data_IF_455382915994
#
_entry.id   IF_455382915994
#
_cell.length_a   1.000
_cell.length_b   1.000
_cell.length_c   1.000
_cell.angle_alpha   90.00
_cell.angle_beta   90.00
_cell.angle_gamma   90.00
#
_symmetry.space_group_name_H-M   'P 1'
#
loop_
_entity.id
_entity.type
_entity.pdbx_description
1 polymer ?
#
# COMPACT_ATOMS: atom_id res chain seq x y z
N UNK A 1 -69.76 -39.05 -0.60
CA UNK A 1 -68.21 -39.75 -0.26
C UNK A 1 -66.81 -39.16 -0.89
N UNK A 2 -66.78 -38.42 0.84
CA UNK A 2 -65.16 -37.29 0.86
C UNK A 2 -64.11 -38.43 0.26
N UNK A 3 -63.55 -37.90 -0.68
CA UNK A 3 -61.95 -38.43 -0.97
C UNK A 3 -61.39 -37.14 -1.07
N UNK A 4 -60.40 -37.28 0.41
CA UNK A 4 -60.01 -36.02 0.57
C UNK A 4 -58.01 -35.98 -0.55
N UNK A 5 -57.49 -35.05 -1.45
CA UNK A 5 -56.47 -35.18 -1.17
C UNK A 5 -55.41 -34.66 -0.27
N UNK A 6 -54.54 -35.00 0.03
CA UNK A 6 -53.68 -34.04 1.01
C UNK A 6 -52.16 -33.72 0.06
N UNK A 7 -52.15 -32.55 -0.01
CA UNK A 7 -51.57 -31.63 -0.75
C UNK A 7 -50.18 -32.01 0.61
N UNK A 8 -49.01 -32.70 0.35
CA UNK A 8 -47.66 -32.20 1.14
C UNK A 8 -47.23 -31.25 0.80
N UNK A 9 -46.53 -29.57 1.09
CA UNK A 9 -46.52 -28.68 0.84
C UNK A 9 -44.48 -28.42 1.24
N UNK A 10 -43.94 -29.73 0.31
CA UNK A 10 -42.77 -29.44 0.92
C UNK A 10 -41.74 -27.93 0.75
N UNK A 11 -41.63 -27.59 1.88
CA UNK A 11 -40.58 -26.60 2.23
C UNK A 11 -39.15 -26.69 1.74
N UNK A 12 -38.82 -26.17 0.64
CA UNK A 12 -37.80 -25.97 -0.06
C UNK A 12 -36.57 -25.23 1.50
N UNK A 13 -36.10 -25.40 1.99
CA UNK A 13 -35.27 -25.01 3.16
C UNK A 13 -33.86 -24.84 1.91
N UNK A 14 -33.92 -23.82 1.45
CA UNK A 14 -32.75 -23.12 0.81
C UNK A 14 -32.02 -22.70 1.91
N UNK A 15 -31.10 -23.82 2.10
CA UNK A 15 -29.75 -23.40 3.27
C UNK A 15 -29.07 -22.56 2.35
N UNK A 16 -29.13 -21.48 3.01
CA UNK A 16 -28.45 -19.94 2.92
C UNK A 16 -26.71 -20.62 3.23
N UNK A 17 -26.37 -20.79 2.08
CA UNK A 17 -24.77 -21.26 2.40
C UNK A 17 -23.87 -20.18 3.04
N UNK A 18 -23.53 -20.46 3.57
CA UNK A 18 -22.56 -19.19 4.98
C UNK A 18 -21.42 -18.57 3.52
N UNK A 19 -21.30 -17.80 2.75
CA UNK A 19 -20.52 -16.63 1.99
C UNK A 19 -19.90 -16.02 2.76
N UNK A 20 -19.24 -15.96 4.27
CA UNK A 20 -18.67 -15.07 4.63
C UNK A 20 -17.35 -14.99 4.00
N UNK A 21 -16.67 -15.84 3.62
CA UNK A 21 -15.15 -16.36 3.05
C UNK A 21 -15.03 -15.49 1.71
N UNK A 22 -16.19 -15.34 0.51
CA UNK A 22 -16.35 -14.68 -0.50
C UNK A 22 -16.28 -13.38 0.23
N UNK A 23 -16.84 -12.92 1.42
CA UNK A 23 -17.20 -11.57 1.50
C UNK A 23 -16.07 -11.04 2.03
N UNK A 24 -15.09 -11.88 2.48
CA UNK A 24 -13.66 -11.52 2.65
C UNK A 24 -13.01 -10.80 1.66
N UNK A 25 -13.29 -11.13 0.30
CA UNK A 25 -12.53 -11.24 -1.11
C UNK A 25 -10.89 -11.09 -0.75
N UNK A 26 -10.30 -11.60 -0.75
CA UNK A 26 -9.27 -12.04 -0.54
C UNK A 26 -8.51 -12.94 -1.81
N UNK A 27 -7.39 -12.73 -2.51
CA UNK A 27 -6.50 -13.48 -2.93
C UNK A 27 -6.48 -15.19 -2.53
N UNK A 28 -6.78 -16.35 -3.06
CA UNK A 28 -6.94 -17.60 -2.59
C UNK A 28 -5.76 -18.01 -1.28
N UNK A 29 -4.50 -17.40 -1.68
CA UNK A 29 -3.59 -17.30 -0.32
C UNK A 29 -3.29 -16.74 0.91
N UNK A 30 -3.81 -15.46 0.15
CA UNK A 30 -3.73 -14.57 1.15
C UNK A 30 -5.34 -14.96 2.61
N UNK A 31 -5.96 -15.70 1.92
CA UNK A 31 -7.22 -15.94 2.95
C UNK A 31 -6.92 -17.18 3.70
N UNK A 32 -6.23 -18.20 3.01
CA UNK A 32 -5.80 -19.28 3.78
C UNK A 32 -4.48 -18.99 4.71
N UNK A 33 -3.82 -18.15 4.76
CA UNK A 33 -3.57 -17.49 5.58
C UNK A 33 -4.03 -16.68 6.69
N UNK A 34 -4.99 -15.83 6.21
CA UNK A 34 -5.87 -14.98 6.76
C UNK A 34 -6.46 -15.47 7.87
N UNK A 35 -7.56 -16.30 7.18
CA UNK A 35 -7.99 -17.14 8.09
C UNK A 35 -7.67 -18.23 8.99
N UNK A 36 -6.29 -18.48 8.85
CA UNK A 36 -5.51 -19.55 9.36
C UNK A 36 -5.19 -19.05 10.83
N UNK A 37 -4.14 -17.41 10.83
CA UNK A 37 -3.77 -17.11 11.87
C UNK A 37 -4.60 -16.12 12.67
N UNK A 38 -5.90 -15.88 12.30
CA UNK A 38 -6.88 -15.27 13.04
C UNK A 38 -7.54 -16.51 13.74
N UNK A 39 -7.51 -16.25 14.97
CA UNK A 39 -8.48 -17.26 15.93
C UNK A 39 -9.34 -16.77 15.75
N UNK A 40 -10.47 -16.37 15.76
CA UNK A 40 -11.89 -16.14 15.35
C UNK A 40 -12.42 -16.56 13.83
N UNK A 41 -11.17 -16.20 13.08
CA UNK A 41 -12.25 -16.75 11.83
C UNK A 41 -11.96 -17.90 11.54
N UNK A 42 -10.74 -18.58 11.96
CA UNK A 42 -10.01 -19.88 12.31
C UNK A 42 -11.47 -20.90 13.07
N UNK A 43 -11.71 -20.52 13.75
CA UNK A 43 -13.01 -21.16 14.85
C UNK A 43 -14.38 -20.57 14.34
N UNK A 44 -14.81 -19.80 13.76
CA UNK A 44 -15.72 -19.77 12.82
C UNK A 44 -15.46 -20.76 11.30
N UNK A 45 -14.35 -20.77 10.68
CA UNK A 45 -14.24 -21.70 9.66
C UNK A 45 -14.09 -23.22 9.69
N UNK A 46 -13.83 -23.63 11.01
CA UNK A 46 -13.88 -24.85 11.66
C UNK A 46 -15.70 -25.21 11.80
N UNK A 47 -16.21 -24.35 12.56
CA UNK A 47 -17.97 -24.58 12.82
C UNK A 47 -18.73 -23.72 11.43
N UNK A 48 -18.16 -24.29 10.40
CA UNK A 48 -18.76 -23.96 8.90
C UNK A 48 -18.66 -24.88 7.83
N UNK A 49 -19.50 -25.74 8.03
CA UNK A 49 -19.83 -26.79 6.71
C UNK A 49 -18.77 -26.47 5.52
N UNK A 50 -19.29 -25.00 5.25
CA UNK A 50 -19.18 -24.67 3.86
C UNK A 50 -17.40 -23.96 4.02
N UNK A 51 -16.74 -24.02 4.75
CA UNK A 51 -15.67 -23.56 4.87
C UNK A 51 -14.52 -24.67 3.83
N UNK A 52 -13.83 -24.50 2.93
CA UNK A 52 -12.95 -25.20 2.37
C UNK A 52 -11.54 -24.92 2.51
N UNK A 53 -11.32 -24.49 3.81
CA UNK A 53 -9.81 -23.85 3.74
C UNK A 53 -9.20 -24.80 4.73
N UNK A 54 -8.05 -24.91 4.00
CA UNK A 54 -7.09 -26.27 4.84
C UNK A 54 -6.51 -25.63 6.10
N UNK A 55 -7.08 -25.99 7.24
CA UNK A 55 -6.67 -25.81 8.62
C UNK A 55 -5.48 -26.86 9.19
N UNK A 56 -5.23 -27.77 8.38
CA UNK A 56 -4.39 -28.82 9.13
C UNK A 56 -2.98 -28.28 9.77
N UNK A 57 -2.31 -27.81 8.52
CA UNK A 57 -1.15 -26.51 8.97
C UNK A 57 -1.72 -24.99 9.47
N UNK A 58 -0.66 -24.91 10.40
CA UNK A 58 -0.52 -23.81 11.34
C UNK A 58 -0.15 -22.95 9.82
N UNK A 59 -0.86 -21.87 9.14
CA UNK A 59 -0.33 -21.02 8.91
C UNK A 59 -0.68 -19.60 9.10
N UNK A 60 0.69 -19.00 8.84
CA UNK A 60 1.15 -17.39 8.96
C UNK A 60 1.95 -16.55 8.74
N UNK A 61 1.80 -15.30 8.98
CA UNK A 61 2.40 -14.34 7.91
C UNK A 61 4.16 -14.28 8.41
N UNK A 62 4.15 -14.35 9.52
CA UNK A 62 5.69 -14.05 10.38
C UNK A 62 6.15 -13.14 11.19
N UNK A 63 5.00 -12.67 11.18
CA UNK A 63 4.92 -11.43 12.29
C UNK A 63 4.05 -11.54 13.80
N UNK A 64 3.73 -12.66 14.14
CA UNK A 64 2.27 -13.33 14.40
C UNK A 64 3.19 -14.01 15.58
N UNK A 65 3.42 -13.60 17.22
CA UNK A 65 4.18 -14.32 17.90
C UNK A 65 4.78 -15.69 18.15
N UNK A 66 3.44 -16.41 17.75
CA UNK A 66 3.44 -17.92 17.52
C UNK A 66 3.48 -18.62 16.18
N UNK A 67 3.88 -17.56 15.40
CA UNK A 67 4.61 -18.20 13.87
C UNK A 67 5.78 -18.91 13.83
N UNK A 68 5.59 -20.37 13.58
CA UNK A 68 7.16 -21.23 13.97
C UNK A 68 7.38 -20.56 11.98
N UNK A 69 8.77 -20.15 11.97
CA UNK A 69 9.48 -19.74 10.50
C UNK A 69 8.59 -20.65 9.38
N UNK A 70 8.87 -22.02 9.59
CA UNK A 70 8.65 -23.01 8.65
C UNK A 70 7.30 -22.52 7.85
N UNK A 71 6.00 -22.10 8.98
CA UNK A 71 5.05 -22.02 8.54
C UNK A 71 4.65 -20.33 7.99
N UNK A 72 5.51 -19.23 8.09
CA UNK A 72 5.72 -18.51 7.89
C UNK A 72 5.09 -18.33 6.05
N UNK A 73 4.27 -17.24 5.60
CA UNK A 73 4.41 -17.08 4.21
C UNK A 73 5.43 -16.79 3.26
N UNK A 74 6.24 -16.01 3.85
CA UNK A 74 7.39 -15.63 3.49
C UNK A 74 8.57 -16.53 3.01
N UNK A 75 8.54 -17.70 4.20
CA UNK A 75 9.60 -19.31 4.08
C UNK A 75 9.07 -20.03 2.95
N UNK A 76 7.45 -20.32 2.96
CA UNK A 76 6.78 -20.99 2.41
C UNK A 76 6.82 -20.47 0.85
N UNK A 77 6.55 -19.43 0.64
CA UNK A 77 6.20 -18.51 -1.10
C UNK A 77 7.60 -18.36 -1.71
N UNK A 78 8.56 -18.82 -1.61
CA UNK A 78 9.78 -18.64 -2.13
C UNK A 78 10.36 -17.72 -3.32
N UNK A 79 9.49 -16.38 -2.58
CA UNK A 79 9.29 -14.65 -3.54
C UNK A 79 10.70 -14.13 -3.41
N UNK A 80 11.27 -14.03 -2.08
CA UNK A 80 12.77 -13.65 -1.60
C UNK A 80 14.11 -14.55 -1.99
N UNK A 81 14.46 -13.78 -2.80
CA UNK A 81 15.90 -14.14 -3.45
C UNK A 81 16.90 -13.62 -2.35
N UNK A 82 17.81 -14.68 -2.16
CA UNK A 82 19.38 -13.60 -1.52
C UNK A 82 20.47 -14.69 -2.28
N UNK A 83 21.84 -13.84 -2.38
CA UNK A 83 23.07 -14.01 -2.74
C UNK A 83 23.56 -15.53 -2.17
N UNK A 84 24.45 -16.30 -2.48
CA UNK A 84 24.05 -17.93 -1.80
C UNK A 84 25.57 -17.40 -0.95
N UNK A 85 26.19 -16.89 -0.58
CA UNK A 85 27.23 -16.77 0.14
C UNK A 85 27.22 -15.82 1.30
N UNK A 86 25.66 -15.09 1.67
CA UNK A 86 25.57 -14.31 2.38
C UNK A 86 25.58 -14.54 3.77
N UNK A 87 25.95 -13.98 4.52
CA UNK A 87 25.65 -14.06 6.11
C UNK A 87 24.38 -14.55 6.22
N UNK A 88 24.01 -15.35 7.12
CA UNK A 88 22.47 -15.55 7.33
C UNK A 88 21.84 -14.61 7.82
N UNK A 89 22.26 -13.54 8.76
CA UNK A 89 21.80 -12.48 8.85
C UNK A 89 21.15 -11.40 8.43
N UNK A 90 21.57 -11.39 7.17
CA UNK A 90 21.58 -10.63 5.85
C UNK A 90 19.97 -10.91 5.83
N UNK A 91 19.33 -12.17 5.56
CA UNK A 91 18.48 -12.47 4.96
C UNK A 91 17.02 -12.64 6.66
N UNK A 92 18.09 -13.07 7.29
CA UNK A 92 17.03 -12.09 8.86
C UNK A 92 16.44 -10.73 8.68
N UNK A 93 17.39 -9.91 9.05
CA UNK A 93 17.09 -8.57 8.29
C UNK A 93 16.52 -8.06 6.94
N UNK A 94 16.53 -8.50 6.44
CA UNK A 94 15.64 -8.17 4.91
C UNK A 94 14.32 -8.54 5.68
N UNK A 95 13.95 -9.85 6.38
CA UNK A 95 12.89 -10.13 6.86
C UNK A 95 11.92 -8.75 7.66
N UNK A 96 12.90 -8.21 8.45
CA UNK A 96 12.50 -7.55 9.80
C UNK A 96 12.91 -6.45 9.10
N UNK A 97 13.07 -5.41 7.98
CA UNK A 97 13.48 -4.32 7.48
C UNK A 97 12.45 -4.13 5.89
N UNK A 98 12.45 -5.03 5.21
CA UNK A 98 11.63 -5.29 4.18
C UNK A 98 10.96 -6.16 3.71
N UNK A 99 10.34 -7.22 4.61
CA UNK A 99 9.36 -7.83 4.53
C UNK A 99 8.31 -7.77 5.62
N UNK A 100 7.36 -8.92 5.67
CA UNK A 100 6.33 -8.92 7.02
C UNK A 100 6.73 -8.73 8.28
N UNK A 101 8.31 -9.27 8.45
CA UNK A 101 9.01 -8.53 10.04
C UNK A 101 9.14 -7.01 10.30
N UNK A 102 8.43 -6.85 8.87
CA UNK A 102 8.52 -5.25 9.74
C UNK A 102 7.50 -4.90 10.22
N UNK A 103 6.07 -5.42 9.99
CA UNK A 103 5.07 -4.78 11.11
C UNK A 103 5.04 -5.69 12.27
N UNK A 104 5.73 -6.49 12.53
CA UNK A 104 6.21 -6.78 14.12
C UNK A 104 5.94 -5.89 15.30
N UNK A 105 7.06 -5.05 15.56
CA UNK A 105 7.19 -3.87 16.51
C UNK A 105 5.75 -3.03 16.39
N UNK A 106 5.56 -2.91 14.79
CA UNK A 106 4.59 -1.90 14.77
C UNK A 106 3.13 -2.13 15.31
N UNK A 107 2.75 -3.10 15.29
CA UNK A 107 1.30 -4.11 15.58
C UNK A 107 1.44 -3.92 17.03
N UNK A 108 2.62 -3.98 17.64
CA UNK A 108 2.22 -4.09 19.54
C UNK A 108 1.69 -2.88 19.98
N UNK A 109 0.79 -2.48 20.88
CA UNK A 109 0.19 -1.53 20.90
C UNK A 109 0.74 -1.36 22.45
N UNK A 110 0.59 0.16 23.23
CA UNK A 110 0.55 0.42 24.25
C UNK A 110 -0.50 1.19 24.15
N UNK A 111 -0.98 0.72 25.43
CA UNK A 111 -2.74 1.92 26.07
C UNK A 111 -2.37 3.16 27.16
N UNK A 112 -2.58 4.06 26.04
CA UNK A 112 -2.17 5.52 26.55
C UNK A 112 -3.28 5.72 27.25
N UNK A 113 -4.90 5.73 26.68
CA UNK A 113 -5.87 5.79 27.37
C UNK A 113 -6.28 5.22 26.96
N UNK A 114 -7.50 3.64 28.33
CA UNK A 114 -7.73 3.09 28.61
C UNK A 114 -9.44 3.67 29.69
N UNK A 115 -10.32 2.54 29.36
CA UNK A 115 -11.16 2.56 30.09
C UNK A 115 -12.05 0.93 30.26
N UNK A 116 -12.44 0.51 31.10
CA UNK A 116 -13.87 -0.67 31.19
C UNK A 116 -14.60 -0.38 30.46
N UNK A 117 -15.20 0.65 31.01
CA UNK A 117 -16.44 1.39 29.97
C UNK A 117 -16.50 1.72 28.19
N UNK A 118 -17.55 1.14 27.16
CA UNK A 118 -17.31 1.42 26.04
C UNK A 118 -17.87 2.41 25.62
N UNK A 119 -18.54 3.48 26.44
CA UNK A 119 -18.78 4.73 26.38
C UNK A 119 -17.87 5.80 26.63
N UNK A 120 -16.38 5.27 27.07
CA UNK A 120 -15.47 5.87 27.54
C UNK A 120 -14.61 5.93 26.44
N UNK A 121 -13.73 6.80 26.57
CA UNK A 121 -12.68 6.52 25.41
C UNK A 121 -11.11 5.88 25.69
N UNK A 122 -10.87 5.01 24.47
CA UNK A 122 -9.20 4.62 24.59
C UNK A 122 -8.39 5.20 23.51
N UNK A 123 -7.17 5.11 23.87
CA UNK A 123 -6.28 4.94 22.47
C UNK A 123 -4.72 4.41 23.14
N UNK A 124 -4.35 3.30 21.90
CA UNK A 124 -3.66 2.85 22.51
C UNK A 124 -2.88 2.81 21.08
N UNK A 125 -1.41 2.91 21.27
CA UNK A 125 -0.21 3.52 20.13
C UNK A 125 0.78 2.36 20.13
N UNK A 126 1.65 2.35 18.82
CA UNK A 126 2.98 1.10 18.77
C UNK A 126 4.01 2.70 19.14
N UNK A 127 5.51 2.42 19.25
CA UNK A 127 5.83 3.07 19.76
C UNK A 127 5.99 4.45 18.60
N UNK A 128 6.79 5.03 19.05
CA UNK A 128 6.59 6.52 18.97
C UNK A 128 5.38 7.12 18.04
N UNK A 129 4.29 6.86 18.54
CA UNK A 129 3.03 7.14 18.10
C UNK A 129 2.45 6.84 16.41
N UNK A 130 3.39 6.35 16.14
CA UNK A 130 3.45 5.67 14.34
C UNK A 130 2.37 4.85 14.12
N UNK A 131 1.24 4.21 14.72
CA UNK A 131 0.48 4.02 14.79
C UNK A 131 -0.51 3.56 15.43
N UNK A 132 -1.13 4.27 15.46
CA UNK A 132 -2.81 4.25 16.47
C UNK A 132 -3.78 3.82 16.51
N UNK A 133 -4.75 3.40 17.32
CA UNK A 133 -6.19 3.19 17.09
C UNK A 133 -7.07 3.54 18.69
N UNK A 134 -8.37 4.22 18.39
CA UNK A 134 -8.73 4.92 19.00
C UNK A 134 -10.40 4.57 19.31
N UNK A 135 -11.13 5.05 20.48
CA UNK A 135 -12.47 4.84 20.67
C UNK A 135 -12.69 5.87 21.40
N UNK A 136 -14.10 6.42 20.79
CA UNK A 136 -14.50 7.56 21.30
C UNK A 136 -13.84 8.72 21.68
N UNK A 137 -12.92 9.74 20.54
CA UNK A 137 -11.95 10.52 21.32
C UNK A 137 -12.48 11.90 20.19
N UNK A 138 -11.87 13.00 20.21
CA UNK A 138 -12.32 14.19 19.49
C UNK A 138 -10.95 14.65 18.94
N UNK A 139 -11.21 15.38 17.74
CA UNK A 139 -9.92 16.62 17.24
C UNK A 139 -10.65 17.72 16.71
N UNK A 140 -10.11 18.68 17.36
CA UNK A 140 -10.79 19.99 17.49
C UNK A 140 -9.81 20.96 16.16
N UNK A 141 -10.33 20.67 14.96
CA UNK A 141 -9.57 21.48 13.59
C UNK A 141 -9.89 23.06 13.39
N UNK A 142 -10.28 23.52 14.66
CA UNK A 142 -10.80 25.53 14.75
C UNK A 142 -9.59 25.80 14.21
N UNK A 143 -8.15 25.77 14.34
CA UNK A 143 -6.85 25.72 13.76
C UNK A 143 -6.47 25.79 12.69
N UNK A 144 -7.17 24.88 11.46
CA UNK A 144 -6.98 24.39 10.74
C UNK A 144 -6.79 25.67 9.54
N UNK A 145 -7.98 26.58 9.52
CA UNK A 145 -7.79 27.39 8.22
C UNK A 145 -7.69 27.24 7.28
N UNK A 146 -7.99 26.53 6.37
CA UNK A 146 -7.58 26.02 5.10
C UNK A 146 -6.70 27.13 4.10
N UNK A 147 -7.77 28.21 4.37
CA UNK A 147 -7.49 29.22 3.28
C UNK A 147 -5.81 30.09 3.41
N UNK A 148 -5.62 30.38 4.42
CA UNK A 148 -4.73 30.61 4.91
C UNK A 148 -3.06 29.96 5.68
N UNK A 149 -3.48 28.41 5.45
CA UNK A 149 -3.02 27.43 6.11
C UNK A 149 -1.74 27.04 5.24
N UNK A 150 0.16 26.68 5.13
CA UNK A 150 0.85 26.03 4.36
C UNK A 150 0.70 24.76 4.53
N UNK A 151 1.15 24.04 3.64
CA UNK A 151 1.07 22.58 3.76
C UNK A 151 1.54 21.56 4.45
N UNK A 152 3.16 22.00 4.85
CA UNK A 152 3.41 21.14 5.67
C UNK A 152 3.45 22.12 7.40
N UNK A 153 2.32 22.46 7.62
CA UNK A 153 1.88 23.16 9.05
C UNK A 153 1.62 21.79 10.04
N UNK A 154 2.65 21.59 10.96
CA UNK A 154 2.58 20.92 12.22
C UNK A 154 2.12 21.52 13.03
N UNK A 155 1.66 22.74 13.60
CA UNK A 155 0.75 22.99 14.84
C UNK A 155 -1.01 23.13 14.43
N UNK A 156 -1.24 22.43 13.66
CA UNK A 156 -2.81 22.71 13.47
C UNK A 156 -3.55 22.08 14.58
N UNK A 157 -3.47 21.12 15.40
CA UNK A 157 -3.69 21.07 16.56
C UNK A 157 -3.56 21.56 17.69
N UNK A 158 -3.93 21.83 18.37
CA UNK A 158 -2.75 22.53 19.82
C UNK A 158 -3.49 21.99 21.40
N UNK A 159 -2.93 22.53 22.38
CA UNK A 159 -3.56 21.80 23.59
C UNK A 159 -4.79 22.06 23.81
N UNK A 160 -5.07 20.59 24.43
CA UNK A 160 -7.09 20.75 24.54
C UNK A 160 -7.48 20.26 23.30
N UNK A 161 -7.41 20.67 22.22
CA UNK A 161 -7.62 20.49 20.44
C UNK A 161 -7.75 19.02 20.52
N UNK A 162 -7.46 17.87 21.01
CA UNK A 162 -7.45 16.35 20.99
C UNK A 162 -7.34 15.88 22.43
N UNK A 163 -8.49 14.99 22.35
CA UNK A 163 -8.96 14.26 23.88
C UNK A 163 -9.82 13.11 23.71
N UNK A 164 -10.12 12.62 24.89
CA UNK A 164 -10.98 11.81 24.96
C UNK A 164 -11.40 11.84 26.49
N UNK A 165 -12.59 10.94 27.26
CA UNK A 165 -12.82 10.62 28.60
C UNK A 165 -12.09 9.17 28.86
N UNK A 166 -10.71 9.43 29.27
CA UNK A 166 -10.05 8.39 29.76
C UNK A 166 -10.06 8.26 31.40
N UNK A 167 -10.55 6.59 31.90
CA UNK A 167 -10.45 6.36 33.17
C UNK A 167 -8.91 6.41 33.40
N UNK A 168 -8.00 5.65 32.57
CA UNK A 168 -6.52 6.17 33.22
C UNK A 168 -6.17 6.71 32.04
N UNK A 169 -5.46 7.44 32.17
CA UNK A 169 -4.34 7.94 31.34
C UNK A 169 -3.31 8.29 31.87
N UNK A 170 -2.12 7.68 30.79
CA UNK A 170 -0.69 7.23 31.00
C UNK A 170 0.13 8.77 29.86
N UNK A 171 0.19 10.06 30.73
CA UNK A 171 0.91 11.25 30.49
C UNK A 171 2.18 10.78 29.86
N UNK A 172 3.01 10.39 30.91
CA UNK A 172 4.22 10.09 30.72
C UNK A 172 4.33 9.05 29.44
N UNK A 173 3.50 7.69 29.47
CA UNK A 173 4.04 6.93 28.06
C UNK A 173 3.94 8.33 26.97
N UNK A 174 2.94 8.97 26.93
CA UNK A 174 2.53 9.89 25.52
C UNK A 174 3.63 10.66 25.41
N UNK A 175 4.14 11.52 26.78
CA UNK A 175 5.46 12.24 26.27
C UNK A 175 6.74 11.29 25.65
N UNK A 176 6.78 10.08 26.65
CA UNK A 176 8.16 9.59 26.16
C UNK A 176 7.99 9.12 24.51
N UNK A 177 6.76 8.96 23.96
CA UNK A 177 6.52 8.44 22.82
C UNK A 177 6.45 9.47 21.53
N UNK A 178 6.53 10.96 22.14
CA UNK A 178 6.12 12.15 21.16
C UNK A 178 7.83 12.53 20.84
N UNK A 179 8.69 11.82 21.19
CA UNK A 179 10.51 12.10 20.76
C UNK A 179 10.70 12.21 19.24
N UNK A 180 9.82 11.35 18.35
CA UNK A 180 9.73 11.47 16.99
C UNK A 180 8.48 12.13 16.23
N UNK A 181 8.92 13.52 16.17
CA UNK A 181 8.55 14.24 15.16
C UNK A 181 8.42 15.08 13.98
N UNK A 182 7.86 15.06 12.83
CA UNK A 182 8.08 15.64 11.81
C UNK A 182 7.19 15.27 10.48
N UNK A 183 7.20 15.85 9.26
CA UNK A 183 6.06 15.81 8.61
C UNK A 183 5.93 14.28 7.59
N UNK A 184 4.88 13.69 8.03
CA UNK A 184 4.53 12.51 7.78
C UNK A 184 5.72 11.46 8.36
N UNK A 185 5.97 11.48 9.62
CA UNK A 185 7.12 10.90 10.71
C UNK A 185 6.61 10.17 11.64
N UNK A 186 5.61 10.43 12.75
CA UNK A 186 4.31 10.13 13.17
C UNK A 186 2.91 11.21 13.65
N UNK A 187 2.73 10.08 14.40
CA UNK A 187 1.36 11.24 15.02
C UNK A 187 1.35 11.91 15.95
N UNK A 188 2.70 12.48 16.71
CA UNK A 188 3.38 13.03 17.86
C UNK A 188 2.83 14.16 17.31
N UNK A 189 3.18 15.25 16.64
CA UNK A 189 2.89 16.68 16.49
C UNK A 189 0.87 17.02 16.85
N UNK A 190 0.23 15.91 16.79
CA UNK A 190 -1.44 16.21 16.66
C UNK A 190 -1.34 15.35 18.05
N UNK A 191 -0.68 14.17 18.77
CA UNK A 191 -1.04 13.89 19.88
C UNK A 191 -0.53 14.16 21.39
N UNK A 192 0.71 14.83 20.97
CA UNK A 192 1.45 15.31 22.05
C UNK A 192 0.36 16.20 22.93
N UNK A 193 -0.70 16.40 22.13
CA UNK A 193 -1.66 17.52 23.01
C UNK A 193 -2.82 16.68 23.40
N UNK A 194 -2.92 15.31 23.40
CA UNK A 194 -4.01 14.75 23.88
C UNK A 194 -4.46 14.66 25.45
N UNK A 195 -5.27 14.86 25.67
CA UNK A 195 -5.51 14.90 27.45
C UNK A 195 -7.15 14.38 27.41
N UNK A 196 -6.93 14.09 28.93
CA UNK A 196 -8.12 13.24 29.62
C UNK A 196 -9.29 14.35 29.88
N UNK A 197 -10.49 14.50 29.46
CA UNK A 197 -11.59 14.86 29.75
C UNK A 197 -13.03 14.26 30.55
N UNK A 198 -13.03 14.28 31.86
CA UNK A 198 -14.24 13.60 32.46
C UNK A 198 -15.71 13.97 31.92
N UNK A 199 -15.90 15.22 31.58
CA UNK A 199 -17.36 15.66 30.55
C UNK A 199 -17.53 14.78 29.48
N UNK A 200 -16.15 14.37 28.76
CA UNK A 200 -16.50 14.39 27.39
C UNK A 200 -17.34 13.24 26.90
N UNK A 201 -18.40 13.37 25.91
CA UNK A 201 -19.23 12.30 25.62
C UNK A 201 -19.38 12.53 23.60
N UNK A 202 -19.56 11.49 22.96
CA UNK A 202 -20.01 11.62 21.91
C UNK A 202 -21.24 11.98 21.84
N UNK A 203 -21.88 13.17 21.44
CA UNK A 203 -22.83 14.08 21.31
C UNK A 203 -22.58 14.93 20.34
N UNK A 204 -24.28 15.29 19.96
CA UNK A 204 -24.13 16.96 19.00
C UNK A 204 -23.92 18.14 20.22
N UNK A 205 -23.47 17.83 21.14
CA UNK A 205 -23.37 19.51 22.06
C UNK A 205 -21.27 19.43 22.15
N UNK A 206 -20.83 18.23 22.44
CA UNK A 206 -19.57 18.00 21.81
C UNK A 206 -18.52 17.76 20.68
N UNK A 207 -19.56 17.70 19.52
CA UNK A 207 -19.32 17.53 18.47
C UNK A 207 -19.97 18.07 17.35
N UNK A 208 -19.05 18.50 16.12
CA UNK A 208 -19.89 19.39 15.68
C UNK A 208 -20.16 18.37 13.82
N UNK A 209 -19.08 16.90 14.03
CA UNK A 209 -19.21 15.84 13.37
C UNK A 209 -19.03 14.62 13.86
N UNK A 210 -19.74 13.70 13.56
CA UNK A 210 -19.50 12.62 14.44
C UNK A 210 -19.27 11.50 13.58
N UNK A 211 -18.42 10.56 13.39
CA UNK A 211 -17.82 9.56 12.59
C UNK A 211 -17.58 8.05 13.73
N UNK A 212 -18.20 7.54 12.80
CA UNK A 212 -18.66 6.10 13.24
C UNK A 212 -17.15 5.15 13.54
N UNK A 213 -17.01 5.06 11.86
CA UNK A 213 -16.00 4.74 11.11
C UNK A 213 -15.32 5.30 9.84
N UNK A 214 -14.45 6.52 10.10
CA UNK A 214 -14.04 7.19 8.84
C UNK A 214 -12.97 6.97 8.01
N UNK A 215 -12.67 6.88 7.01
CA UNK A 215 -11.74 7.50 6.54
C UNK A 215 -11.61 8.61 6.10
N UNK A 216 -10.24 9.30 6.98
CA UNK A 216 -10.20 10.98 6.42
C UNK A 216 -8.89 11.12 6.07
N UNK A 217 -8.66 11.28 4.65
CA UNK A 217 -6.92 11.33 3.92
C UNK A 217 -6.90 12.83 4.02
N UNK A 218 -5.29 12.99 4.54
CA UNK A 218 -5.16 14.85 4.48
C UNK A 218 -4.69 15.27 3.15
N UNK A 219 -4.92 14.66 2.24
CA UNK A 219 -4.76 15.24 0.61
C UNK A 219 -6.40 15.66 0.34
N UNK A 220 -6.35 16.61 -0.05
CA UNK A 220 -7.73 16.58 -1.25
C UNK A 220 -7.92 15.53 -2.34
N UNK A 221 -8.92 15.21 -2.43
CA UNK A 221 -9.60 14.25 -3.53
C UNK A 221 -8.81 14.40 -4.84
N UNK A 222 -8.08 15.56 -5.04
CA UNK A 222 -7.60 15.77 -6.52
C UNK A 222 -6.52 15.03 -7.02
N UNK A 223 -6.45 13.43 -6.44
CA UNK A 223 -5.61 12.31 -6.89
C UNK A 223 -6.49 11.41 -7.16
N UNK A 224 -6.41 11.42 -8.49
CA UNK A 224 -7.40 10.17 -9.48
C UNK A 224 -6.62 9.08 -9.22
N UNK A 225 -5.98 8.62 -9.24
CA UNK A 225 -4.88 7.40 -8.44
C UNK A 225 -5.55 6.77 -7.22
N UNK A 226 -5.23 7.77 -5.84
CA UNK A 226 -5.55 6.96 -4.88
C UNK A 226 -6.86 6.49 -4.17
N UNK A 227 -7.65 7.47 -5.23
CA UNK A 227 -9.32 7.52 -4.62
C UNK A 227 -9.66 6.05 -5.60
N UNK A 228 -8.88 6.21 -6.50
CA UNK A 228 -9.28 4.10 -7.19
C UNK A 228 -8.91 3.32 -6.63
N UNK A 229 -7.51 3.63 -6.16
CA UNK A 229 -6.67 2.28 -5.55
C UNK A 229 -7.34 2.38 -3.57
N UNK A 230 -8.08 3.38 -3.41
CA UNK A 230 -8.48 3.09 -1.84
C UNK A 230 -9.99 1.95 -2.24
N UNK A 231 -10.70 2.11 -3.33
CA UNK A 231 -11.38 1.14 -3.07
C UNK A 231 -11.26 -0.43 -2.92
N UNK A 232 -9.82 -0.87 -3.26
CA UNK A 232 -9.17 -1.88 -2.56
C UNK A 232 -9.47 -2.33 -1.10
N UNK A 233 -9.51 -1.27 -0.41
CA UNK A 233 -9.33 -1.10 1.00
C UNK A 233 -10.99 -0.82 1.72
N UNK A 234 -11.93 0.02 1.27
CA UNK A 234 -12.99 0.71 1.57
C UNK A 234 -13.62 0.52 0.82
N UNK A 235 -15.17 0.55 0.73
CA UNK A 235 -15.97 1.16 0.08
C UNK A 235 -16.40 2.18 0.28
N UNK A 236 -16.17 2.89 1.69
CA UNK A 236 -16.59 4.10 1.88
C UNK A 236 -15.67 5.04 1.22
N UNK A 237 -15.91 6.40 0.87
CA UNK A 237 -14.94 7.33 -0.08
C UNK A 237 -14.15 8.03 1.39
N UNK A 238 -12.70 8.03 0.69
CA UNK A 238 -12.07 9.21 1.96
C UNK A 238 -12.52 10.88 1.94
N UNK A 239 -12.62 11.08 3.28
CA UNK A 239 -13.21 12.38 3.59
C UNK A 239 -12.27 13.17 3.29
N UNK A 240 -12.12 14.40 2.39
CA UNK A 240 -11.04 15.61 2.60
C UNK A 240 -10.60 16.56 4.14
N UNK A 241 -9.81 16.46 4.67
CA UNK A 241 -9.67 17.30 6.19
C UNK A 241 -10.13 18.76 5.53
N UNK A 242 -10.11 19.36 4.02
CA UNK A 242 -10.82 20.46 3.88
C UNK A 242 -11.96 20.61 4.26
N UNK A 243 -12.87 19.97 4.79
CA UNK A 243 -14.20 19.37 4.77
C UNK A 243 -14.70 19.73 6.10
N UNK A 244 -13.69 19.24 6.80
CA UNK A 244 -13.39 19.19 8.18
C UNK A 244 -12.52 20.67 8.93
N UNK A 245 -12.55 21.88 8.21
CA UNK A 245 -12.03 22.98 8.55
C UNK A 245 -13.22 23.85 9.69
N UNK A 246 -12.47 24.40 10.61
CA UNK A 246 -13.11 24.72 11.62
C UNK A 246 -14.01 23.98 12.39
N UNK A 247 -14.16 22.83 12.64
CA UNK A 247 -15.03 21.92 13.18
C UNK A 247 -14.55 21.14 14.32
N UNK A 248 -15.47 20.76 15.30
CA UNK A 248 -14.73 19.42 16.15
C UNK A 248 -15.44 18.26 15.50
N UNK A 249 -14.48 17.70 15.11
CA UNK A 249 -14.66 15.80 14.91
C UNK A 249 -14.68 14.88 16.07
N UNK A 250 -15.76 14.04 16.06
CA UNK A 250 -15.73 13.27 17.12
C UNK A 250 -15.57 11.51 16.39
N UNK A 251 -14.71 10.70 17.01
CA UNK A 251 -14.63 9.54 16.40
C UNK A 251 -14.99 8.70 17.29
N UNK A 252 -16.51 7.80 17.23
CA UNK A 252 -16.31 6.15 18.17
C UNK A 252 -15.31 5.67 17.40
N UNK A 253 -14.83 5.07 16.28
CA UNK A 253 -13.97 4.56 16.30
C UNK A 253 -12.28 4.79 14.87
N UNK A 254 -11.37 5.30 15.29
CA UNK A 254 -10.42 5.55 14.51
C UNK A 254 -9.11 4.62 14.48
N UNK A 255 -8.43 4.56 13.11
CA UNK A 255 -7.01 4.15 13.10
C UNK A 255 -6.34 5.34 11.98
N UNK A 256 -5.12 5.41 12.87
CA UNK A 256 -4.64 5.96 12.24
C UNK A 256 -2.96 5.32 11.54
N UNK A 257 -3.00 5.57 10.59
CA UNK A 257 -1.95 4.69 9.76
C UNK A 257 -0.49 4.96 10.10
N UNK A 258 0.28 4.13 9.86
CA UNK A 258 1.69 3.87 9.63
C UNK A 258 1.76 5.70 8.31
N UNK A 259 2.31 6.48 8.65
CA UNK A 259 2.73 7.39 7.73
C UNK A 259 3.72 6.88 6.98
N UNK A 260 3.69 7.85 5.49
CA UNK A 260 5.25 7.74 4.37
C UNK A 260 6.86 7.71 4.96
N UNK A 261 6.55 8.70 5.59
CA UNK A 261 7.93 9.37 5.70
C UNK A 261 8.90 8.98 7.08
N UNK A 262 7.85 7.61 7.32
CA UNK A 262 8.69 7.25 9.05
C UNK A 262 10.19 7.11 8.42
N UNK A 263 11.20 7.06 9.88
CA UNK A 263 12.03 6.68 10.14
C UNK A 263 12.03 4.83 10.38
N UNK A 264 13.25 4.37 9.35
CA UNK A 264 12.95 2.89 8.98
C UNK A 264 11.44 2.76 8.19
N UNK A 265 11.07 3.64 7.31
CA UNK A 265 9.64 3.87 6.48
C UNK A 265 10.05 2.26 5.70
N UNK A 266 8.91 1.97 4.86
CA UNK A 266 8.95 0.65 3.59
C UNK A 266 8.70 1.39 2.87
N UNK A 267 8.40 3.14 2.45
CA UNK A 267 8.59 3.22 1.13
C UNK A 267 9.55 4.51 1.22
N UNK A 268 10.00 5.68 1.87
CA UNK A 268 10.82 6.69 2.54
C UNK A 268 11.43 5.85 3.53
N UNK A 269 12.57 5.90 3.26
CA UNK A 269 14.02 6.01 4.08
C UNK A 269 13.95 4.30 4.54
N UNK A 270 13.74 3.27 3.80
CA UNK A 270 13.99 1.81 3.88
C UNK A 270 14.81 1.25 3.92
N UNK A 271 15.94 1.09 5.19
CA UNK A 271 16.92 0.30 5.16
C UNK A 271 16.84 -0.85 4.59
N UNK A 272 16.87 -0.94 3.38
CA UNK A 272 16.96 -2.46 2.24
C UNK A 272 18.12 -2.86 2.55
N UNK A 273 18.39 -4.15 2.89
CA UNK A 273 20.16 -4.72 3.52
C UNK A 273 20.25 -5.13 1.76
N UNK A 274 21.57 -5.13 1.10
CA UNK A 274 22.02 -5.50 0.24
C UNK A 274 22.33 -6.88 0.48
N UNK A 275 21.98 -7.74 -1.13
CA UNK A 275 21.99 -9.39 -1.50
C UNK A 275 20.90 -9.80 -1.66
N UNK A 276 19.47 -9.02 -0.67
CA UNK A 276 18.32 -9.46 -0.82
C UNK A 276 16.99 -8.97 -2.03
N UNK A 277 16.48 -9.71 -2.41
CA UNK A 277 15.35 -8.93 -3.18
C UNK A 277 13.92 -9.74 -2.93
N UNK A 278 13.00 -9.85 -3.67
CA UNK A 278 11.72 -9.84 -3.77
C UNK A 278 10.49 -10.31 -2.60
N UNK A 279 10.58 -9.12 -1.47
CA UNK A 279 9.60 -9.08 -0.40
C UNK A 279 8.37 -9.84 -0.58
N UNK A 280 8.45 -10.79 0.26
CA UNK A 280 6.71 -11.34 0.19
C UNK A 280 5.84 -10.59 0.78
N UNK A 281 5.82 -9.46 1.51
CA UNK A 281 5.00 -8.48 1.82
C UNK A 281 4.26 -7.46 0.48
N UNK A 282 5.67 -7.05 -0.35
CA UNK A 282 5.26 -6.41 -1.54
C UNK A 282 4.75 -7.08 -2.40
N UNK A 283 5.35 -8.03 -2.94
CA UNK A 283 4.48 -9.21 -3.50
C UNK A 283 3.44 -9.78 -3.33
N UNK A 284 2.54 -9.65 -2.26
CA UNK A 284 1.29 -9.90 -1.67
C UNK A 284 0.45 -8.97 -1.34
N UNK A 285 0.93 -8.00 -1.01
CA UNK A 285 0.34 -5.95 -0.94
C UNK A 285 0.27 -5.96 -2.82
N UNK A 286 0.79 -6.05 -3.90
CA UNK A 286 0.66 -6.43 -5.02
C UNK A 286 -0.51 -6.94 -5.23
N UNK A 287 -0.48 -8.16 -5.09
CA UNK A 287 -1.45 -9.23 -5.39
C UNK A 287 -2.89 -8.71 -4.92
N UNK A 288 -3.55 -8.61 -3.50
CA UNK A 288 -4.11 -8.05 -2.92
C UNK A 288 -4.89 -6.91 -3.94
N UNK A 289 -4.12 -5.59 -4.21
CA UNK A 289 -4.52 -4.65 -4.72
C UNK A 289 -5.22 -4.99 -6.29
N UNK A 290 -4.77 -5.64 -7.24
CA UNK A 290 -4.92 -6.06 -8.06
C UNK A 290 -6.56 -7.00 -7.83
N UNK A 291 -6.54 -8.08 -7.10
CA UNK A 291 -7.73 -8.85 -7.10
C UNK A 291 -8.66 -8.17 -6.73
N UNK A 292 -8.79 -7.05 -5.40
CA UNK A 292 -9.67 -6.01 -4.94
C UNK A 292 -9.80 -5.44 -5.93
N UNK A 293 -9.64 -4.87 -6.85
CA UNK A 293 -9.77 -4.16 -8.08
C UNK A 293 -10.42 -4.71 -9.02
N UNK A 294 -10.15 -5.50 -8.81
CA UNK A 294 -10.65 -6.43 -10.23
C UNK A 294 -9.59 -6.79 -11.66
N UNK A 295 -8.72 -6.42 -11.00
CA UNK A 295 -7.59 -5.93 -12.56
C UNK A 295 -7.03 -7.15 -13.25
N UNK A 296 -7.60 -7.53 -13.77
CA UNK A 296 -6.85 -8.69 -14.73
C UNK A 296 -5.62 -8.43 -15.49
N UNK A 297 -4.65 -9.40 -15.21
CA UNK A 297 -3.56 -9.47 -15.93
C UNK A 297 -3.27 -9.27 -17.51
N UNK A 298 -2.76 -7.87 -18.16
CA UNK A 298 -3.05 -8.07 -19.70
C UNK A 298 -2.62 -9.65 -20.60
N UNK A 299 -3.14 -9.99 -21.28
CA UNK A 299 -2.55 -10.92 -22.13
C UNK A 299 -1.26 -10.56 -22.55
N UNK A 300 -0.05 -11.65 -22.20
CA UNK A 300 1.02 -10.78 -22.82
C UNK A 300 0.94 -11.12 -24.19
N UNK A 301 1.21 -10.42 -25.26
CA UNK A 301 1.77 -10.58 -26.70
C UNK A 301 2.85 -12.01 -26.70
N UNK A 302 2.93 -12.89 -27.83
CA UNK A 302 4.06 -13.51 -28.29
C UNK A 302 4.61 -12.41 -28.86
N UNK A 303 6.15 -13.26 -28.37
CA UNK A 303 7.11 -12.44 -28.66
C UNK A 303 7.77 -10.77 -27.96
N UNK A 304 6.81 -9.98 -28.10
CA UNK A 304 6.66 -9.07 -27.72
C UNK A 304 7.23 -8.23 -26.50
N UNK A 305 8.02 -7.34 -25.85
CA UNK A 305 8.36 -7.01 -24.92
C UNK A 305 7.24 -5.07 -24.59
N UNK A 306 6.86 -5.02 -23.98
CA UNK A 306 5.96 -3.57 -23.50
C UNK A 306 6.94 -2.75 -22.96
N UNK A 307 6.83 -1.53 -23.56
CA UNK A 307 7.70 -0.56 -22.54
C UNK A 307 6.54 0.53 -22.38
N UNK A 308 6.47 1.03 -21.05
CA UNK A 308 5.67 2.18 -20.37
C UNK A 308 6.69 3.19 -19.95
N UNK A 309 6.54 4.22 -20.45
CA UNK A 309 7.09 5.93 -20.27
C UNK A 309 6.08 6.30 -19.70
N UNK A 310 6.50 6.77 -18.36
CA UNK A 310 6.14 7.67 -17.40
C UNK A 310 6.28 8.95 -17.61
N UNK A 311 5.06 10.06 -18.37
CA UNK A 311 5.96 10.92 -18.83
C UNK A 311 4.86 12.07 -17.46
N UNK A 312 5.29 13.27 -17.28
CA UNK A 312 4.61 14.62 -16.52
C UNK A 312 3.63 15.74 -17.01
N UNK A 313 2.75 15.66 -17.04
CA UNK A 313 2.06 16.82 -17.48
C UNK A 313 1.79 17.67 -16.57
N UNK A 314 3.14 18.26 -15.90
CA UNK A 314 3.08 18.93 -14.84
C UNK A 314 3.92 20.53 -15.04
N UNK A 315 4.06 20.82 -14.74
CA UNK A 315 5.06 22.64 -14.69
C UNK A 315 6.20 22.15 -15.29
N UNK A 316 7.02 21.64 -14.20
CA UNK A 316 8.38 20.94 -14.34
C UNK A 316 8.06 19.97 -14.24
N UNK A 317 9.70 19.41 -13.98
CA UNK A 317 10.04 17.82 -14.52
C UNK A 317 9.55 17.00 -15.63
N UNK A 318 9.31 18.04 -16.96
CA UNK A 318 8.86 17.01 -18.10
C UNK A 318 10.00 16.79 -19.29
N UNK A 319 9.49 16.06 -19.89
CA UNK A 319 10.60 15.60 -20.94
C UNK A 319 10.10 16.44 -22.06
N UNK A 320 10.90 17.12 -22.70
CA UNK A 320 10.60 17.93 -23.74
C UNK A 320 10.61 17.44 -24.97
N UNK A 321 11.83 16.23 -25.12
CA UNK A 321 11.71 15.60 -26.35
C UNK A 321 11.57 14.30 -26.83
N UNK A 322 10.35 13.72 -25.89
CA UNK A 322 9.75 12.71 -25.86
C UNK A 322 9.41 12.14 -27.18
N UNK A 323 8.91 13.09 -28.06
CA UNK A 323 8.50 12.41 -29.07
C UNK A 323 9.72 11.87 -29.99
N UNK A 324 10.98 12.65 -29.68
CA UNK A 324 12.35 11.89 -30.57
C UNK A 324 12.66 11.13 -29.77
N UNK A 325 12.54 10.80 -28.54
CA UNK A 325 12.74 9.27 -27.66
C UNK A 325 11.82 8.22 -28.49
N UNK A 326 10.57 8.11 -28.63
CA UNK A 326 9.50 7.76 -29.19
C UNK A 326 9.80 7.33 -30.44
N UNK A 327 10.57 8.12 -31.23
CA UNK A 327 11.14 7.59 -32.78
C UNK A 327 11.94 6.66 -32.37
N UNK A 328 13.31 7.18 -31.64
CA UNK A 328 14.19 6.69 -31.23
C UNK A 328 14.31 4.78 -30.93
N UNK A 329 13.11 4.60 -30.51
CA UNK A 329 12.53 3.46 -29.89
C UNK A 329 12.15 2.48 -30.76
N UNK A 330 11.11 3.57 -31.68
CA UNK A 330 10.86 2.72 -33.22
C UNK A 330 11.60 1.68 -33.88
N UNK A 331 12.96 1.39 -34.06
CA UNK A 331 13.86 0.64 -34.43
C UNK A 331 14.09 -0.75 -33.60
N UNK A 332 13.17 -0.48 -32.46
CA UNK A 332 13.84 -2.01 -31.44
C UNK A 332 12.81 -3.25 -32.07
N UNK A 333 14.06 -4.25 -32.34
CA UNK A 333 12.06 -4.70 -32.56
C UNK A 333 11.42 -5.48 -32.34
N UNK A 334 10.34 -6.55 -32.14
CA UNK A 334 9.45 -6.86 -31.18
C UNK A 334 9.29 -6.46 -30.10
N UNK A 335 8.63 -4.99 -29.49
CA UNK A 335 8.42 -3.89 -28.59
C UNK A 335 7.57 -3.18 -29.32
N UNK A 336 6.81 -2.71 -27.91
CA UNK A 336 5.30 -1.77 -28.08
C UNK A 336 5.66 -1.31 -27.07
N UNK A 337 5.42 0.44 -27.66
CA UNK A 337 5.41 1.46 -26.66
C UNK A 337 4.37 2.25 -26.32
N UNK A 338 4.22 2.54 -24.82
CA UNK A 338 2.65 3.36 -24.39
C UNK A 338 3.30 4.39 -23.48
N UNK A 339 2.77 6.15 -23.79
CA UNK A 339 3.23 6.74 -23.10
C UNK A 339 2.11 6.74 -21.54
N UNK A 340 2.00 6.88 -20.65
CA UNK A 340 1.52 7.22 -19.43
C UNK A 340 1.68 8.34 -18.89
N UNK A 341 0.40 9.26 -19.12
CA UNK A 341 0.50 10.51 -17.97
C UNK A 341 0.87 10.09 -16.22
N UNK A 342 1.56 10.29 -15.49
CA UNK A 342 1.74 10.08 -14.15
C UNK A 342 2.63 11.22 -13.14
N UNK A 343 1.79 12.20 -12.70
CA UNK A 343 2.10 13.71 -12.24
C UNK A 343 2.50 13.34 -10.49
N UNK A 344 2.75 12.00 -10.14
CA UNK A 344 3.02 11.74 -8.48
C UNK A 344 4.39 12.33 -8.42
N UNK A 345 4.95 12.29 -7.32
CA UNK A 345 6.19 13.08 -6.86
C UNK A 345 7.02 11.70 -6.94
N UNK A 346 8.42 12.39 -7.33
CA UNK A 346 9.66 11.79 -7.17
C UNK A 346 10.36 11.75 -5.73
N UNK A 347 10.60 10.75 -5.25
CA UNK A 347 10.87 10.47 -3.85
C UNK A 347 12.50 11.76 -3.67
N UNK A 348 13.13 11.90 -4.35
CA UNK A 348 14.20 12.80 -4.20
C UNK A 348 14.82 11.86 -3.69
N UNK A 349 14.97 10.75 -3.49
CA UNK A 349 16.18 10.04 -3.29
C UNK A 349 17.32 9.26 -4.27
N UNK A 350 18.05 9.08 -3.91
CA UNK A 350 18.88 8.38 -4.77
C UNK A 350 19.00 7.36 -4.79
N UNK A 351 18.75 6.24 -3.88
CA UNK A 351 18.60 4.74 -3.31
C UNK A 351 16.99 4.43 -3.43
N UNK A 352 15.94 5.63 -3.39
CA UNK A 352 14.55 4.71 -3.17
C UNK A 352 13.95 4.06 -4.47
N UNK A 353 14.13 4.11 -5.61
CA UNK A 353 13.44 3.66 -6.65
C UNK A 353 14.02 2.05 -6.82
N UNK A 354 15.60 2.49 -6.74
CA UNK A 354 16.39 0.83 -6.74
C UNK A 354 15.79 0.04 -5.67
N UNK A 355 15.86 0.14 -4.48
CA UNK A 355 15.33 -0.44 -3.13
C UNK A 355 13.55 -0.66 -3.35
N UNK A 356 13.06 -0.16 -4.06
CA UNK A 356 12.06 -0.35 -4.30
C UNK A 356 11.57 -1.53 -5.17
N UNK A 357 12.35 -1.65 -6.44
CA UNK A 357 12.73 -2.18 -7.18
C UNK A 357 13.26 -3.34 -6.87
N UNK A 358 14.40 -3.49 -5.81
CA UNK A 358 14.82 -4.78 -5.25
C UNK A 358 13.78 -5.02 -4.22
N UNK A 359 12.81 -4.67 -3.44
CA UNK A 359 11.61 -5.21 -2.58
C UNK A 359 11.00 -6.13 -3.26
N UNK A 360 10.56 -5.21 -4.65
CA UNK A 360 9.55 -5.84 -5.57
C UNK A 360 9.95 -7.19 -6.30
N UNK A 361 11.32 -7.55 -6.13
CA UNK A 361 12.38 -8.54 -6.93
C UNK A 361 12.50 -8.29 -8.65
N UNK A 362 12.52 -7.04 -8.81
CA UNK A 362 12.35 -6.61 -10.27
C UNK A 362 14.01 -6.09 -10.76
N UNK A 363 14.49 -5.90 -11.81
CA UNK A 363 15.92 -5.50 -11.86
C UNK A 363 15.84 -3.55 -11.96
N UNK A 364 16.58 -3.13 -11.47
CA UNK A 364 16.54 -1.47 -11.93
C UNK A 364 17.45 -1.05 -13.00
N UNK A 365 17.32 -0.40 -13.29
CA UNK A 365 18.22 0.53 -14.27
C UNK A 365 18.48 2.09 -13.91
N UNK A 366 19.16 2.57 -14.73
CA UNK A 366 19.46 3.78 -14.50
C UNK A 366 20.51 4.18 -14.84
N UNK A 367 20.55 5.79 -15.22
CA UNK A 367 21.56 5.65 -16.05
C UNK A 367 23.26 6.12 -15.49
N UNK A 368 24.15 5.61 -16.10
CA UNK A 368 25.30 5.55 -15.72
C UNK A 368 26.03 6.92 -15.43
N UNK A 369 26.81 7.13 -13.98
CA UNK A 369 27.09 8.50 -14.03
C UNK A 369 28.04 9.78 -14.81
N UNK A 370 29.02 8.55 -15.25
CA UNK A 370 29.82 8.92 -16.51
C UNK A 370 28.76 9.42 -17.66
N UNK A 371 27.63 9.19 -17.85
CA UNK A 371 26.24 9.81 -18.96
C UNK A 371 25.44 10.45 -18.59
N UNK A 372 25.35 11.35 -17.11
CA UNK A 372 23.88 11.77 -16.26
C UNK A 372 24.05 13.36 -17.25
N UNK A 373 25.31 13.58 -17.84
CA UNK A 373 25.47 14.88 -18.13
C UNK A 373 24.46 14.93 -19.80
N UNK A 374 24.35 13.69 -20.29
CA UNK A 374 23.10 13.63 -21.22
C UNK A 374 22.13 13.88 -21.17
N UNK A 375 21.62 13.92 -19.86
CA UNK A 375 20.24 14.21 -19.09
C UNK A 375 20.13 15.82 -18.59
N UNK A 376 20.13 16.79 -20.27
CA UNK A 376 20.21 18.22 -20.06
C UNK A 376 18.58 18.87 -19.41
N UNK A 377 18.85 20.21 -18.75
CA UNK A 377 17.83 20.74 -18.04
C UNK A 377 17.85 21.90 -18.95
N UNK A 378 17.05 22.82 -19.64
CA UNK A 378 16.79 23.74 -20.21
C UNK A 378 17.08 25.35 -19.61
N UNK A 379 16.52 25.24 -18.26
CA UNK A 379 16.71 26.11 -17.31
C UNK A 379 16.52 25.27 -15.61
N UNK A 380 17.98 25.57 -15.08
CA UNK A 380 17.85 25.34 -13.66
C UNK A 380 16.92 25.48 -12.99
N UNK A 381 16.09 25.06 -13.36
CA UNK A 381 14.79 25.73 -12.76
C UNK A 381 14.50 26.22 -11.53
N UNK A 382 14.00 27.34 -10.97
CA UNK A 382 14.02 28.29 -9.62
C UNK A 382 13.04 27.94 -8.89
N UNK A 383 13.04 27.53 -7.76
CA UNK A 383 12.49 27.47 -6.26
C UNK A 383 11.04 28.41 -6.62
N UNK A 384 10.19 28.09 -6.65
CA UNK A 384 8.94 29.14 -6.51
C UNK A 384 9.13 30.62 -5.44
N UNK A 385 9.11 29.97 -4.55
CA UNK A 385 9.58 30.46 -3.16
C UNK A 385 10.66 31.53 -2.73
N UNK A 386 11.59 30.96 -3.12
CA UNK A 386 13.34 31.15 -2.95
C UNK A 386 13.91 31.74 -4.11
N UNK A 387 13.60 31.33 -5.54
CA UNK A 387 14.29 31.99 -6.60
C UNK A 387 15.31 31.36 -6.92
N UNK A 388 15.86 30.11 -5.93
CA UNK A 388 17.02 29.60 -6.25
C UNK A 388 17.37 28.60 -6.86
N UNK A 389 18.24 28.38 -7.71
CA UNK A 389 18.40 27.39 -8.59
C UNK A 389 17.86 25.97 -8.09
N UNK A 390 16.73 24.69 -8.06
CA UNK A 390 16.92 23.82 -8.16
C UNK A 390 16.60 22.30 -8.89
N UNK A 391 16.91 21.32 -9.35
CA UNK A 391 16.84 21.16 -10.37
C UNK A 391 14.74 20.25 -10.10
N UNK A 392 14.79 20.16 -9.46
CA UNK A 392 13.15 19.63 -8.66
C UNK A 392 12.25 20.45 -9.94
N UNK A 393 12.59 21.84 -10.08
CA UNK A 393 11.65 22.76 -10.88
C UNK A 393 12.18 22.62 -12.52
N UNK A 394 12.89 22.39 -12.71
CA UNK A 394 13.84 22.13 -14.39
C UNK A 394 12.92 20.92 -15.23
N UNK A 395 12.37 21.41 -16.39
CA UNK A 395 12.40 20.60 -17.33
C UNK A 395 13.71 19.40 -18.22
N UNK A 396 13.50 18.57 -18.59
CA UNK A 396 14.33 17.96 -18.94
C UNK A 396 14.51 17.80 -20.92
N UNK A 397 15.59 17.70 -21.39
CA UNK A 397 16.23 16.74 -22.44
C UNK A 397 17.04 15.40 -22.03
N UNK A 398 16.62 14.46 -22.81
CA UNK A 398 16.55 13.53 -22.70
C UNK A 398 18.05 12.66 -24.29
N UNK A 399 19.28 12.83 -24.29
CA UNK A 399 19.73 11.75 -25.33
C UNK A 399 18.79 10.76 -26.13
N UNK A 400 18.58 10.99 -27.25
CA UNK A 400 17.60 9.83 -27.91
C UNK A 400 18.47 8.74 -27.67
N UNK A 401 19.86 8.89 -28.55
CA UNK A 401 20.72 7.72 -28.91
C UNK A 401 20.86 6.73 -27.45
N UNK A 402 21.16 7.73 -26.26
CA UNK A 402 21.73 6.82 -25.20
C UNK A 402 20.47 6.20 -24.47
N UNK A 403 19.71 6.91 -24.38
CA UNK A 403 18.25 6.76 -23.95
C UNK A 403 17.87 5.12 -24.78
N UNK A 404 18.00 5.52 -25.73
CA UNK A 404 18.17 3.66 -26.53
C UNK A 404 18.54 2.72 -26.00
N UNK A 405 19.93 2.80 -26.33
CA UNK A 405 20.91 2.02 -25.70
C UNK A 405 20.60 1.23 -24.68
N UNK A 406 20.24 2.54 -23.21
CA UNK A 406 19.53 1.89 -22.24
C UNK A 406 18.36 0.83 -21.89
N UNK A 407 17.60 1.58 -22.82
CA UNK A 407 16.55 0.57 -22.96
C UNK A 407 16.48 -0.46 -23.89
N UNK A 408 17.56 -0.92 -24.79
CA UNK A 408 18.08 -2.06 -25.52
C UNK A 408 18.33 -3.25 -23.99
N UNK A 409 19.31 -2.78 -23.18
CA UNK A 409 19.72 -3.51 -22.25
C UNK A 409 18.90 -3.46 -21.99
N UNK A 410 17.92 -2.82 -21.50
CA UNK A 410 16.50 -3.38 -20.24
C UNK A 410 15.51 -4.47 -20.84
N UNK A 411 15.32 -4.02 -22.70
CA UNK A 411 14.74 -5.26 -23.23
C UNK A 411 15.07 -6.47 -23.31
N UNK A 412 16.53 -6.51 -23.60
CA UNK A 412 17.56 -7.79 -23.59
C UNK A 412 16.97 -8.50 -22.33
N UNK A 413 17.38 -7.66 -21.34
CA UNK A 413 17.53 -8.52 -19.87
C UNK A 413 15.80 -9.17 -19.51
N UNK A 414 14.76 -8.39 -20.13
CA UNK A 414 13.70 -9.25 -19.59
C UNK A 414 13.51 -10.14 -20.96
N UNK A 415 14.07 -10.20 -22.34
CA UNK A 415 14.38 -11.39 -23.21
C UNK A 415 14.62 -12.52 -22.42
N UNK A 416 16.08 -12.40 -21.67
CA UNK A 416 17.28 -13.50 -21.23
C UNK A 416 16.45 -13.92 -19.92
N UNK A 417 14.88 -13.11 -19.01
CA UNK A 417 14.33 -13.60 -18.27
C UNK A 417 13.91 -15.20 -18.10
N UNK A 418 14.09 -15.92 -17.11
CA UNK A 418 13.32 -17.10 -17.33
C UNK A 418 12.10 -17.42 -17.08
N UNK A 419 11.05 -16.31 -16.75
CA UNK A 419 9.88 -16.17 -16.95
C UNK A 419 9.49 -15.85 -18.02
N UNK A 420 9.95 -14.56 -18.63
CA UNK A 420 9.59 -14.55 -20.05
C UNK A 420 9.60 -15.63 -21.13
N UNK A 421 11.01 -16.10 -21.12
CA UNK A 421 11.29 -17.76 -22.44
C UNK A 421 9.96 -18.76 -21.99
N UNK A 422 10.06 -18.97 -20.51
CA UNK A 422 8.84 -20.15 -20.16
C UNK A 422 7.25 -19.54 -20.19
N UNK A 423 7.47 -18.32 -20.41
CA UNK A 423 5.72 -17.64 -20.54
C UNK A 423 5.70 -17.46 -22.63
N UNK A 424 6.92 -17.58 -23.04
CA UNK A 424 7.06 -18.17 -24.64
C UNK A 424 6.31 -18.98 -25.09
N UNK A 425 7.35 -20.58 -24.27
CA UNK A 425 7.04 -21.95 -24.40
C UNK A 425 5.89 -22.26 -24.23
N UNK A 426 5.36 -21.77 -23.12
CA UNK A 426 3.15 -22.03 -22.89
C UNK A 426 2.83 -21.66 -24.30
N UNK A 427 3.49 -20.27 -24.37
CA UNK A 427 1.88 -19.82 -25.50
C UNK A 427 2.28 -20.20 -26.79
N UNK A 428 3.40 -20.92 -27.05
CA UNK A 428 3.82 -21.31 -28.56
C UNK A 428 3.26 -22.36 -28.63
N UNK A 429 3.06 -23.31 -27.51
CA UNK A 429 2.38 -24.84 -27.54
C UNK A 429 0.59 -24.58 -27.04
N UNK A 430 0.33 -23.72 -26.51
CA UNK A 430 -0.92 -23.28 -27.22
C UNK A 430 -1.41 -22.64 -28.22
N UNK A 431 -0.64 -22.17 -29.26
CA UNK A 431 -0.80 -21.83 -30.56
C UNK A 431 -0.95 -23.29 -31.05
N UNK A 432 -0.01 -23.76 -31.01
CA UNK A 432 0.04 -25.12 -31.36
C UNK A 432 -1.35 -25.91 -31.59
N UNK A 433 -1.49 -25.81 -30.42
CA UNK A 433 -2.56 -26.94 -29.91
C UNK A 433 -4.39 -26.42 -30.54
N UNK A 434 -4.10 -24.83 -30.88
CA UNK A 434 -5.28 -24.13 -31.22
C UNK A 434 -5.32 -24.48 -32.85
N UNK A 435 -4.07 -24.18 -33.30
CA UNK A 435 -4.33 -24.33 -34.84
C UNK A 435 -4.29 -25.84 -35.40
N UNK A 436 -3.95 -26.99 -34.25
CA UNK A 436 -4.21 -28.02 -34.55
C UNK A 436 -5.86 -28.60 -34.39
N UNK A 437 -6.38 -28.22 -33.37
CA UNK A 437 -7.56 -28.01 -33.21
C UNK A 437 -8.59 -27.41 -34.15
N UNK A 438 -8.31 -26.32 -34.88
CA UNK A 438 -9.00 -25.70 -36.16
C UNK A 438 -8.96 -27.05 -37.02
N UNK A 439 -7.61 -27.16 -37.75
CA UNK A 439 -7.38 -27.98 -38.44
C UNK A 439 -8.28 -29.41 -38.67
N UNK A 440 -8.58 -30.12 -37.50
CA UNK A 440 -9.67 -30.94 -37.63
C UNK A 440 -11.02 -31.01 -37.56
N UNK A 441 -10.98 -29.78 -37.04
CA UNK A 441 -12.62 -28.85 -37.47
C UNK A 441 -13.08 -28.79 -38.94
N UNK A 442 -11.92 -28.37 -39.66
CA UNK A 442 -11.66 -28.07 -40.91
C UNK A 442 -11.90 -29.44 -42.18
N UNK A 443 -11.40 -30.39 -41.33
CA UNK A 443 -12.03 -32.12 -41.67
C UNK A 443 -12.78 -32.52 -41.52
#
# INVERSE_FOLDING_TARGET
MFRGSFTILSLLIIQCQSTWIKDLNLPRQLLEYHVSSNTHLREKCINDPGCKINLNTTKCFGFEEDCQKENSLSSRSKFTSCDENLNPKVKDKFFELGDFGYLESRLVKHSICSSSDESSSSLSCSDHLTHCIGRNIYFDFSNLKIKSSSRYRQNVIQAGQVGGNCENFDEHLLNENTKVKGYLMSWADELQHFRSKNDFKINRDHCDVIFERPTIHPGGYNDHYYGITWKAFSKHEPIELKTLDQKRVCFKNVMMPLLARQWNGLFYNSPVVNGCSGSTLFKTFSQFILHRLGVKPQKAELEKVRIVILSRSTAYRRILNIKELLKSLGHLPNVTVRVVDYNEYNCGDAGCYSDLARLRGVKYYTWPESKIHLIRSDDEGNHPQSGEKHLKFANYHVDPIEFREQVKMMVEHVRNHPKFINSRRIQRRKQKEMEAEKLKKEL
#
